data_IF_638192572052
#
_entry.id   IF_638192572052
#
_cell.length_a   1.000
_cell.length_b   1.000
_cell.length_c   1.000
_cell.angle_alpha   90.00
_cell.angle_beta   90.00
_cell.angle_gamma   90.00
#
_symmetry.space_group_name_H-M   'P 1'
#
loop_
_entity.id
_entity.type
_entity.pdbx_description
1 polymer ?
#
# COMPACT_ATOMS: atom_id res chain seq x y z
N UNK A 1 9.15 33.97 17.36
CA UNK A 1 9.36 33.13 15.88
C UNK A 1 8.15 32.44 15.99
N UNK A 2 7.83 31.86 14.61
CA UNK A 2 6.95 31.15 14.61
C UNK A 2 6.53 29.65 15.37
N UNK A 3 5.75 29.25 16.12
CA UNK A 3 6.10 27.42 16.81
C UNK A 3 5.86 26.95 15.37
N UNK A 4 6.97 25.40 15.61
CA UNK A 4 6.31 24.19 14.17
C UNK A 4 5.28 23.24 15.37
N UNK A 5 4.74 22.48 14.21
CA UNK A 5 4.35 21.35 14.72
C UNK A 5 5.62 20.13 15.64
N UNK A 6 5.31 20.23 16.59
CA UNK A 6 6.12 19.68 18.03
C UNK A 6 5.89 17.97 17.68
N UNK A 7 4.58 17.26 16.91
CA UNK A 7 4.49 16.14 17.13
C UNK A 7 5.45 15.85 16.03
N UNK A 8 5.65 16.62 15.11
CA UNK A 8 7.10 15.74 14.11
C UNK A 8 8.36 15.16 15.21
N UNK A 9 8.63 16.20 15.90
CA UNK A 9 9.51 15.27 17.03
C UNK A 9 9.49 13.85 17.72
N UNK A 10 7.95 13.73 17.76
CA UNK A 10 8.07 12.10 18.78
C UNK A 10 8.28 11.13 17.78
N UNK A 11 8.88 11.35 16.23
CA UNK A 11 8.52 10.63 15.28
C UNK A 11 10.25 9.54 15.38
N UNK A 12 10.74 8.86 15.83
CA UNK A 12 12.00 8.17 16.94
C UNK A 12 12.88 8.24 15.26
N UNK A 13 12.65 7.60 14.57
CA UNK A 13 13.40 7.22 13.24
C UNK A 13 12.94 8.24 11.59
N UNK A 14 13.82 8.42 11.11
CA UNK A 14 13.83 8.71 9.64
C UNK A 14 12.91 7.96 8.88
N UNK A 15 11.92 8.23 8.03
CA UNK A 15 10.77 7.13 7.57
C UNK A 15 11.79 5.61 6.90
N UNK A 16 11.42 4.66 6.97
CA UNK A 16 11.99 3.66 6.74
C UNK A 16 12.35 3.44 5.27
N UNK A 17 12.30 3.62 4.05
CA UNK A 17 12.47 4.18 2.97
C UNK A 17 13.90 4.80 2.84
N UNK A 18 13.80 6.38 3.28
CA UNK A 18 14.86 7.01 3.08
C UNK A 18 15.86 6.11 4.05
N UNK A 19 15.89 5.51 5.31
CA UNK A 19 16.95 5.11 5.68
C UNK A 19 17.66 3.93 5.19
N UNK A 20 16.84 3.37 4.21
CA UNK A 20 17.52 1.83 3.55
C UNK A 20 18.43 2.46 2.40
N UNK A 21 17.65 3.09 1.96
CA UNK A 21 18.61 4.61 0.80
C UNK A 21 19.66 5.18 1.50
N UNK A 22 19.74 5.48 2.59
CA UNK A 22 20.82 6.09 3.09
C UNK A 22 22.12 5.14 3.42
N UNK A 23 21.62 4.20 4.18
CA UNK A 23 22.90 2.74 4.13
C UNK A 23 23.10 2.06 2.93
N UNK A 24 22.29 1.82 1.69
CA UNK A 24 22.72 1.46 0.83
C UNK A 24 23.49 2.28 -0.41
N UNK A 25 23.46 3.90 0.28
CA UNK A 25 24.53 4.52 -0.32
C UNK A 25 25.69 4.93 0.07
N UNK A 26 25.40 4.73 1.42
CA UNK A 26 27.15 4.71 2.39
C UNK A 26 27.60 3.02 1.84
N UNK A 27 26.61 2.00 1.69
CA UNK A 27 27.64 0.69 1.39
C UNK A 27 28.05 0.66 -0.12
N UNK A 28 27.70 1.55 -0.99
CA UNK A 28 28.18 1.69 -2.49
C UNK A 28 29.58 3.03 -2.52
N UNK A 29 29.18 3.53 -1.67
CA UNK A 29 30.66 4.22 -1.74
C UNK A 29 31.89 4.02 -1.09
N UNK A 30 31.64 3.16 0.06
CA UNK A 30 32.44 2.19 0.94
C UNK A 30 32.94 0.99 -0.03
N UNK A 31 32.15 0.41 -0.87
CA UNK A 31 32.19 -1.12 -1.82
C UNK A 31 31.75 -0.97 -3.04
N UNK A 32 32.45 0.16 -3.79
CA UNK A 32 32.54 0.13 -5.41
C UNK A 32 32.40 -0.89 -6.09
N UNK A 33 33.20 -2.44 -5.66
CA UNK A 33 33.29 -3.39 -6.43
C UNK A 33 32.22 -4.28 -5.95
N UNK A 34 31.66 -4.53 -4.75
CA UNK A 34 30.32 -5.10 -4.99
C UNK A 34 28.90 -4.09 -5.55
N UNK A 35 29.39 -2.59 -4.97
CA UNK A 35 28.15 -1.77 -5.30
C UNK A 35 27.66 -2.14 -7.26
N UNK A 36 28.56 -2.67 -7.90
CA UNK A 36 28.24 -3.19 -9.69
C UNK A 36 27.53 -4.22 -9.63
N UNK A 37 27.65 -5.09 -8.63
CA UNK A 37 26.67 -6.71 -8.81
C UNK A 37 25.23 -6.29 -7.59
N UNK A 38 24.87 -5.02 -7.63
CA UNK A 38 23.51 -4.77 -6.11
C UNK A 38 22.80 -4.82 -6.92
N UNK A 39 21.44 -6.07 -6.82
CA UNK A 39 20.62 -6.22 -6.41
C UNK A 39 19.04 -5.35 -5.76
N UNK A 40 18.42 -4.70 -5.90
CA UNK A 40 17.31 -3.85 -5.03
C UNK A 40 16.08 -4.56 -5.17
N UNK A 41 16.14 -5.61 -4.25
CA UNK A 41 14.28 -5.80 -3.75
C UNK A 41 13.87 -5.63 -2.36
N UNK A 42 14.42 -4.50 -2.08
CA UNK A 42 13.99 -3.26 -1.00
C UNK A 42 12.33 -2.68 -1.41
N UNK A 43 12.15 -1.40 -1.29
CA UNK A 43 11.42 -0.89 -1.64
C UNK A 43 10.31 -1.13 -2.24
N UNK A 44 10.20 -2.34 -3.18
CA UNK A 44 9.23 -2.62 -4.19
C UNK A 44 8.84 -1.73 -4.95
N UNK A 45 9.45 -0.94 -5.89
CA UNK A 45 9.31 0.03 -7.35
C UNK A 45 9.39 -1.11 -8.23
N UNK A 46 8.30 -0.83 -9.10
CA UNK A 46 8.54 -1.85 -10.27
C UNK A 46 9.30 -1.46 -11.22
N UNK A 47 9.31 -2.85 -11.87
CA UNK A 47 11.17 -2.73 -13.09
C UNK A 47 10.58 -2.53 -14.39
N UNK A 48 9.98 -3.64 -14.75
CA UNK A 48 9.46 -3.45 -15.95
C UNK A 48 8.59 -1.99 -16.29
N UNK A 49 8.96 -1.79 -18.14
CA UNK A 49 8.44 -0.61 -18.25
C UNK A 49 6.54 -0.34 -18.61
N UNK A 50 6.14 0.85 -18.68
CA UNK A 50 5.16 0.46 -18.73
C UNK A 50 4.34 0.03 -19.95
N UNK A 51 3.01 -0.48 -19.76
CA UNK A 51 2.23 -1.15 -20.72
C UNK A 51 2.20 -0.36 -21.62
N UNK A 52 2.35 -0.70 -23.24
CA UNK A 52 2.53 0.07 -24.57
C UNK A 52 0.67 0.71 -24.59
N UNK A 53 -0.15 0.33 -24.14
CA UNK A 53 -1.55 0.73 -24.07
C UNK A 53 -1.81 2.44 -23.65
N UNK A 54 -1.28 2.35 -22.43
CA UNK A 54 -1.30 3.52 -21.46
C UNK A 54 0.15 3.96 -22.22
N UNK A 55 1.31 3.96 -22.35
CA UNK A 55 2.41 5.21 -22.97
C UNK A 55 2.05 5.42 -24.42
N UNK A 56 1.04 5.15 -25.13
CA UNK A 56 0.40 5.57 -26.33
C UNK A 56 -1.07 6.53 -26.23
N UNK A 57 -1.78 5.99 -25.27
CA UNK A 57 -2.43 6.96 -24.70
C UNK A 57 -2.38 8.18 -23.68
N UNK A 58 -1.20 8.13 -22.75
CA UNK A 58 -0.04 9.37 -22.33
C UNK A 58 0.22 10.11 -23.25
N UNK A 59 0.95 9.65 -24.25
CA UNK A 59 1.29 10.59 -25.53
C UNK A 59 0.72 11.55 -26.67
N UNK A 60 -0.70 10.61 -26.85
CA UNK A 60 -1.60 11.27 -27.30
C UNK A 60 -2.33 12.69 -26.53
N UNK A 61 -2.90 12.18 -25.39
CA UNK A 61 -3.10 13.12 -24.56
C UNK A 61 -1.94 14.39 -24.32
N UNK A 62 -0.71 14.04 -24.21
CA UNK A 62 0.04 15.80 -24.09
C UNK A 62 0.30 15.91 -25.85
N UNK A 63 -0.09 15.39 -26.65
CA UNK A 63 -0.49 15.98 -28.70
C UNK A 63 -2.12 16.60 -27.78
N UNK A 64 -2.53 16.08 -27.32
CA UNK A 64 -3.90 17.04 -27.41
C UNK A 64 -3.80 18.50 -26.08
N UNK A 65 -3.11 18.30 -25.31
CA UNK A 65 -2.57 19.25 -24.68
C UNK A 65 -1.16 20.31 -25.10
N UNK A 66 -0.90 19.88 -26.67
CA UNK A 66 -0.38 20.98 -27.40
C UNK A 66 -1.55 21.62 -28.04
N UNK A 67 -2.69 21.72 -28.23
CA UNK A 67 -3.15 22.17 -29.16
C UNK A 67 -4.23 22.83 -28.59
N UNK A 68 -4.43 24.20 -29.11
CA UNK A 68 -5.72 25.37 -28.59
C UNK A 68 -7.05 24.59 -28.28
N UNK A 69 -7.39 23.55 -29.49
CA UNK A 69 -8.79 23.56 -29.54
C UNK A 69 -9.06 22.31 -28.49
N UNK A 70 -8.19 21.52 -28.35
CA UNK A 70 -8.27 20.39 -27.12
C UNK A 70 -7.50 20.85 -26.27
N UNK A 71 -7.19 21.52 -25.97
CA UNK A 71 -6.52 22.19 -24.53
C UNK A 71 -7.66 21.31 -23.37
N UNK A 72 -6.69 21.05 -22.07
CA UNK A 72 -7.10 20.51 -21.10
C UNK A 72 -6.45 21.50 -20.24
N UNK A 73 -7.23 22.35 -19.42
CA UNK A 73 -6.60 22.78 -17.88
C UNK A 73 -6.87 22.58 -16.72
N UNK A 74 -6.99 22.94 -15.57
CA UNK A 74 -7.92 22.46 -14.78
C UNK A 74 -9.08 21.49 -14.77
N UNK A 75 -8.48 20.37 -14.71
CA UNK A 75 -9.65 19.34 -14.81
C UNK A 75 -10.55 19.20 -13.49
N UNK A 76 -11.12 18.60 -13.41
CA UNK A 76 -12.50 17.74 -12.46
C UNK A 76 -11.65 17.17 -11.55
N UNK A 77 -11.59 18.25 -9.95
CA UNK A 77 -10.50 17.42 -8.71
C UNK A 77 -11.20 16.71 -8.38
N UNK A 78 -11.80 15.50 -8.81
CA UNK A 78 -12.65 14.51 -7.96
C UNK A 78 -12.07 13.37 -9.38
N UNK A 79 -11.21 13.92 -10.64
CA UNK A 79 -11.02 12.72 -11.17
C UNK A 79 -11.94 12.94 -12.64
N UNK A 80 -11.39 12.86 -13.78
CA UNK A 80 -12.38 12.99 -15.28
C UNK A 80 -13.08 11.24 -15.16
N UNK A 81 -14.48 12.23 -15.85
CA UNK A 81 -15.51 11.05 -15.96
C UNK A 81 -15.13 9.82 -16.57
N UNK A 82 -14.28 9.84 -17.82
CA UNK A 82 -14.48 8.74 -18.50
C UNK A 82 -13.22 7.58 -17.29
N UNK A 83 -12.65 8.18 -16.31
CA UNK A 83 -11.67 7.35 -15.37
C UNK A 83 -12.61 6.81 -14.34
N UNK A 84 -13.16 7.62 -13.81
CA UNK A 84 -13.44 7.23 -12.77
C UNK A 84 -15.51 6.39 -12.93
N UNK A 85 -15.42 6.23 -14.67
CA UNK A 85 -16.56 5.17 -14.96
C UNK A 85 -16.22 3.90 -15.22
N UNK A 86 -14.80 4.14 -15.97
CA UNK A 86 -13.63 3.45 -16.45
C UNK A 86 -13.12 2.11 -14.92
N UNK A 87 -12.86 2.55 -13.93
CA UNK A 87 -13.44 2.34 -12.64
C UNK A 87 -14.07 1.52 -12.48
N UNK A 88 -15.30 2.00 -12.10
CA UNK A 88 -16.39 1.99 -11.66
C UNK A 88 -17.25 0.10 -12.52
N UNK A 89 -16.78 0.35 -13.84
CA UNK A 89 -17.01 -1.03 -14.69
C UNK A 89 -16.36 -1.97 -14.73
N UNK A 90 -15.20 -1.89 -14.31
CA UNK A 90 -13.88 -2.73 -14.20
C UNK A 90 -13.67 -3.25 -13.12
N UNK A 91 -14.23 -2.78 -12.09
CA UNK A 91 -13.44 -3.02 -10.34
C UNK A 91 -14.87 -3.44 -9.96
N UNK A 92 -16.13 -2.47 -10.13
CA UNK A 92 -16.81 -2.29 -8.56
C UNK A 92 -18.18 -2.55 -9.35
N UNK A 93 -18.30 -3.34 -10.71
CA UNK A 93 -19.89 -3.50 -11.32
C UNK A 93 -20.98 -4.54 -10.75
N UNK A 94 -20.31 -5.32 -9.89
CA UNK A 94 -21.27 -6.19 -8.92
C UNK A 94 -21.72 -5.60 -7.43
N UNK A 95 -21.01 -4.93 -7.09
CA UNK A 95 -20.50 -4.17 -5.82
C UNK A 95 -21.62 -2.75 -5.38
N UNK A 96 -22.26 -2.36 -6.62
CA UNK A 96 -22.80 -1.25 -6.25
C UNK A 96 -22.05 0.60 -5.78
N UNK A 97 -20.72 0.71 -6.50
CA UNK A 97 -20.23 1.78 -6.26
C UNK A 97 -20.60 2.50 -7.34
N UNK A 98 -20.67 3.59 -7.40
CA UNK A 98 -20.86 4.84 -8.24
C UNK A 98 -19.90 5.75 -8.53
N UNK A 99 -19.91 6.21 -9.94
CA UNK A 99 -18.90 6.73 -10.54
C UNK A 99 -18.56 8.01 -9.38
N UNK A 100 -19.25 8.76 -9.04
CA UNK A 100 -19.47 10.05 -8.03
C UNK A 100 -18.86 9.34 -6.80
N UNK A 101 -18.42 8.16 -6.55
CA UNK A 101 -18.07 7.76 -4.91
C UNK A 101 -16.59 7.61 -4.99
N UNK A 102 -16.03 7.73 -6.32
CA UNK A 102 -14.57 7.72 -6.64
C UNK A 102 -13.77 8.86 -6.65
N UNK A 103 -12.86 9.63 -6.50
CA UNK A 103 -12.32 10.13 -6.34
C UNK A 103 -10.56 9.92 -6.65
N UNK A 104 -10.01 10.68 -7.79
CA UNK A 104 -9.21 10.04 -8.79
C UNK A 104 -7.95 11.16 -7.65
N UNK A 105 -6.75 10.11 -7.42
CA UNK A 105 -5.54 10.82 -7.06
C UNK A 105 -3.88 10.38 -7.31
N UNK A 106 -3.11 11.39 -7.11
CA UNK A 106 -1.37 10.91 -7.25
C UNK A 106 -1.29 9.78 -6.71
N UNK A 107 -1.80 9.14 -6.13
CA UNK A 107 -1.48 7.67 -5.16
C UNK A 107 -2.30 7.64 -3.92
N UNK A 108 -2.16 6.53 -3.49
CA UNK A 108 -2.90 5.95 -2.42
C UNK A 108 -1.87 6.00 -0.72
N UNK A 109 -0.54 6.16 -1.56
CA UNK A 109 -0.02 6.93 0.43
C UNK A 109 -0.74 8.40 0.37
N UNK A 110 -0.84 8.85 -1.26
CA UNK A 110 -1.20 10.68 -0.37
C UNK A 110 -2.42 10.37 0.13
N UNK A 111 -3.56 9.32 -0.49
CA UNK A 111 -4.76 9.32 0.25
C UNK A 111 -4.66 9.11 1.51
N UNK A 112 -3.87 7.70 1.77
CA UNK A 112 -4.54 6.96 3.14
C UNK A 112 -3.34 7.33 4.29
N UNK A 113 -2.67 8.79 3.67
CA UNK A 113 -2.12 9.96 4.73
C UNK A 113 -2.25 11.39 5.26
N UNK A 114 -3.46 11.39 4.61
CA UNK A 114 -4.25 13.12 4.05
C UNK A 114 -5.74 12.58 4.04
N UNK A 115 -6.20 11.32 5.00
CA UNK A 115 -7.85 11.08 5.17
C UNK A 115 -7.85 11.45 6.12
N UNK A 116 -6.66 11.77 7.07
CA UNK A 116 -6.89 12.84 8.78
C UNK A 116 -7.33 14.00 8.48
N UNK A 117 -7.19 14.60 7.04
CA UNK A 117 -7.57 15.44 7.24
C UNK A 117 -9.00 15.70 7.11
N UNK A 118 -9.81 15.14 7.52
CA UNK A 118 -10.78 15.26 7.83
C UNK A 118 -12.23 14.67 8.57
N UNK A 119 -10.66 13.84 9.70
CA UNK A 119 -11.38 13.05 10.85
C UNK A 119 -11.11 14.27 12.10
N UNK A 120 -11.73 14.18 13.01
CA UNK A 120 -11.70 14.60 14.31
C UNK A 120 -10.81 14.28 15.25
N UNK A 121 -10.24 14.76 16.04
CA UNK A 121 -9.09 14.73 17.38
C UNK A 121 -10.25 13.65 17.81
N UNK A 122 -9.05 12.70 19.00
CA UNK A 122 -9.78 11.66 19.86
C UNK A 122 -10.62 10.64 19.53
N UNK A 123 -10.16 10.19 18.19
CA UNK A 123 -10.60 8.87 17.83
C UNK A 123 -9.91 7.77 18.21
N UNK A 124 -10.25 6.56 18.49
CA UNK A 124 -9.62 5.21 18.99
C UNK A 124 -8.89 4.85 17.81
N UNK A 125 -7.53 4.63 17.31
CA UNK A 125 -7.67 4.09 15.98
C UNK A 125 -6.63 3.14 16.31
N UNK A 126 -7.68 1.69 15.60
CA UNK A 126 -6.61 0.63 15.52
C UNK A 126 -5.51 0.47 14.19
N UNK A 127 -4.84 -0.24 14.04
CA UNK A 127 -3.74 -0.57 12.86
C UNK A 127 -3.35 -1.77 13.20
N UNK A 128 -2.92 -2.61 12.39
CA UNK A 128 -2.22 -3.96 11.63
C UNK A 128 -1.07 -3.75 11.98
N UNK A 129 -0.71 -4.92 12.82
CA UNK A 129 0.89 -4.76 13.25
C UNK A 129 1.83 -6.00 12.83
N UNK A 130 2.40 -6.06 11.90
CA UNK A 130 2.82 -5.34 10.80
C UNK A 130 2.07 -4.87 10.07
N UNK A 131 2.68 -3.62 9.98
CA UNK A 131 1.99 -2.68 8.46
C UNK A 131 2.78 -1.53 7.62
N UNK A 132 2.74 -1.49 6.16
CA UNK A 132 3.42 -0.06 5.94
C UNK A 132 3.17 1.15 6.44
N UNK A 133 4.16 1.76 6.97
CA UNK A 133 4.26 2.85 8.12
C UNK A 133 3.46 4.05 7.95
N UNK A 134 3.04 4.24 6.65
CA UNK A 134 2.05 5.88 6.57
C UNK A 134 1.29 5.86 6.94
N UNK A 135 0.79 4.42 7.70
CA UNK A 135 -0.69 4.97 8.74
C UNK A 135 0.00 5.26 9.89
N UNK A 136 0.94 4.66 10.27
CA UNK A 136 0.96 4.95 11.88
C UNK A 136 1.97 6.70 12.06
N UNK A 137 3.13 7.14 11.03
CA UNK A 137 3.74 7.84 11.00
C UNK A 137 2.42 9.12 10.85
N UNK A 138 1.69 9.21 9.62
CA UNK A 138 0.78 10.41 9.57
C UNK A 138 -0.22 10.19 10.46
N UNK A 139 -0.35 9.64 11.47
CA UNK A 139 -1.26 9.89 12.62
C UNK A 139 -0.25 10.18 13.97
N UNK A 140 0.81 9.75 13.96
CA UNK A 140 1.98 11.03 14.59
C UNK A 140 1.86 12.37 14.29
N UNK A 141 2.24 12.57 13.10
CA UNK A 141 2.17 14.16 12.36
C UNK A 141 0.79 15.15 12.47
N UNK A 142 -0.49 14.20 12.69
CA UNK A 142 -1.24 14.84 12.70
C UNK A 142 -1.57 15.25 14.23
N UNK A 143 -1.12 14.48 15.28
CA UNK A 143 -1.02 14.58 16.71
C UNK A 143 -1.99 13.31 17.11
N UNK A 144 -2.56 12.45 16.88
CA UNK A 144 -3.32 11.35 17.15
C UNK A 144 -2.67 10.28 18.31
N UNK A 145 -1.70 10.98 18.35
CA UNK A 145 -0.44 9.49 19.42
C UNK A 145 -0.09 10.55 20.39
N UNK A 146 0.70 10.00 21.42
CA UNK A 146 1.99 10.21 22.17
C UNK A 146 3.41 10.09 21.73
N UNK A 147 3.93 9.60 22.67
CA UNK A 147 5.43 9.61 22.62
C UNK A 147 5.42 7.64 22.40
N UNK A 148 6.63 7.62 21.48
CA UNK A 148 6.82 6.12 21.40
C UNK A 148 7.17 5.46 22.49
N UNK A 149 7.39 4.30 22.51
CA UNK A 149 7.99 3.04 23.68
C UNK A 149 9.22 2.37 22.28
N UNK A 150 10.01 2.10 23.87
CA UNK A 150 11.40 1.61 23.16
C UNK A 150 10.77 0.14 21.75
N UNK A 151 10.03 -0.16 21.67
CA UNK A 151 9.78 -1.16 20.56
C UNK A 151 9.19 -0.19 19.40
N UNK A 152 8.85 1.13 19.41
CA UNK A 152 8.79 2.11 18.84
C UNK A 152 7.01 2.39 18.20
N UNK A 153 6.03 1.82 19.52
CA UNK A 153 4.77 1.97 19.47
C UNK A 153 4.79 3.15 19.76
N UNK A 154 3.59 3.73 19.24
CA UNK A 154 2.78 5.32 19.85
C UNK A 154 1.69 5.16 20.73
N UNK A 155 1.89 6.13 21.70
CA UNK A 155 0.76 5.69 22.88
C UNK A 155 -0.90 6.32 22.18
N UNK A 156 -1.27 5.55 22.19
CA UNK A 156 -2.57 6.18 21.88
C UNK A 156 -3.47 5.03 20.69
N UNK A 157 -2.34 4.58 19.99
CA UNK A 157 -2.29 3.51 19.35
C UNK A 157 -2.73 1.91 19.79
N UNK A 158 -4.27 1.95 19.11
CA UNK A 158 -4.35 0.04 19.11
C UNK A 158 -3.84 -0.56 18.39
N UNK A 159 -2.43 -1.35 18.20
CA UNK A 159 -1.95 -2.41 17.53
C UNK A 159 -2.56 -3.64 17.04
N UNK A 160 -3.07 -4.25 16.04
CA UNK A 160 -3.73 -5.46 16.25
C UNK A 160 -2.53 -6.38 15.30
N UNK A 161 -1.74 -7.31 15.96
CA UNK A 161 -0.87 -7.93 15.81
C UNK A 161 -1.18 -9.01 14.63
N UNK A 162 -0.21 -9.23 13.81
CA UNK A 162 -0.28 -10.03 12.64
C UNK A 162 1.16 -11.07 12.78
N UNK A 163 0.77 -12.25 12.86
CA UNK A 163 1.94 -13.02 13.11
C UNK A 163 1.57 -14.28 12.76
N UNK A 164 2.61 -15.78 12.67
CA UNK A 164 2.45 -16.79 12.12
C UNK A 164 1.64 -17.85 12.63
N UNK A 165 1.48 -17.59 13.98
CA UNK A 165 0.11 -17.82 15.11
C UNK A 165 -1.65 -18.07 14.50
N UNK A 166 -1.09 -16.52 14.01
CA UNK A 166 -3.33 -15.86 13.40
C UNK A 166 -2.65 -16.44 11.91
N UNK A 167 -1.74 -16.78 11.26
CA UNK A 167 -1.78 -16.24 10.25
C UNK A 167 -1.62 -15.14 9.40
N UNK A 168 -1.07 -14.22 9.97
CA UNK A 168 -0.86 -12.64 9.89
C UNK A 168 -2.46 -11.62 9.70
N UNK A 169 -3.62 -12.67 9.90
CA UNK A 169 -4.75 -11.61 10.75
C UNK A 169 -5.18 -11.66 11.56
N UNK A 170 -5.12 -10.37 12.08
CA UNK A 170 -5.45 -10.17 13.61
C UNK A 170 -6.50 -10.24 14.17
N UNK A 171 -6.88 -10.37 15.25
CA UNK A 171 -8.25 -10.77 15.91
C UNK A 171 -9.09 -9.42 15.94
N UNK A 172 -10.08 -9.53 15.71
CA UNK A 172 -10.98 -8.34 16.46
C UNK A 172 -11.06 -7.85 17.59
N UNK A 173 -10.58 -6.61 17.94
CA UNK A 173 -10.46 -6.07 19.06
C UNK A 173 -11.21 -6.43 20.16
N UNK A 174 -11.43 -6.53 21.48
CA UNK A 174 -12.46 -6.73 22.21
C UNK A 174 -13.33 -5.23 22.31
N UNK A 175 -12.35 -3.86 22.54
CA UNK A 175 -13.00 -3.08 23.01
C UNK A 175 -12.98 -2.37 21.69
N UNK A 176 -13.81 -1.05 21.76
CA UNK A 176 -14.34 -0.18 20.64
C UNK A 176 -13.39 0.26 20.20
N UNK A 177 -13.37 0.90 18.40
CA UNK A 177 -12.69 1.60 18.23
C UNK A 177 -12.96 2.58 17.05
N UNK A 178 -12.77 3.87 16.78
CA UNK A 178 -13.08 3.87 15.52
C UNK A 178 -12.77 4.09 14.72
N UNK A 179 -11.79 4.14 14.50
CA UNK A 179 -10.62 4.31 12.92
C UNK A 179 -10.01 2.73 12.75
N UNK A 180 -10.28 1.72 11.79
CA UNK A 180 -9.61 0.80 11.70
C UNK A 180 -8.83 0.65 10.04
N UNK A 181 -7.55 0.45 10.49
CA UNK A 181 -6.73 0.64 9.19
C UNK A 181 -6.14 -1.19 9.04
N UNK A 182 -6.86 -0.98 7.80
CA UNK A 182 -7.07 -2.67 7.03
C UNK A 182 -6.14 -2.81 6.15
N UNK A 183 -5.01 -2.97 5.77
CA UNK A 183 -4.48 -3.61 4.46
C UNK A 183 -4.35 -4.73 3.94
N UNK A 184 -4.82 -5.39 2.55
CA UNK A 184 -5.11 -7.06 2.50
C UNK A 184 -4.97 -6.86 0.90
N UNK A 185 -4.03 -7.80 -0.02
CA UNK A 185 -3.13 -7.90 0.77
C UNK A 185 -2.45 -7.10 1.46
N UNK A 186 -1.41 -7.71 2.43
CA UNK A 186 -1.27 -6.53 3.61
C UNK A 186 0.52 -6.81 2.82
N UNK A 187 0.81 -5.80 3.36
CA UNK A 187 2.59 -4.85 3.34
C UNK A 187 2.97 -4.80 4.12
N UNK A 188 3.97 -5.51 5.04
CA UNK A 188 4.75 -6.56 4.20
C UNK A 188 4.67 -7.95 4.10
N UNK A 189 3.69 -8.73 4.68
CA UNK A 189 3.17 -10.14 4.93
C UNK A 189 3.13 -10.79 3.56
N UNK A 190 2.05 -10.13 2.69
CA UNK A 190 1.89 -10.88 1.78
C UNK A 190 0.19 -11.60 1.94
N UNK A 191 0.07 -11.93 3.56
CA UNK A 191 -1.47 -12.39 3.65
C UNK A 191 -2.79 -11.10 3.25
N UNK A 192 -3.45 -12.44 3.13
CA UNK A 192 -4.99 -12.02 2.19
C UNK A 192 -5.97 -12.18 3.49
N UNK A 193 -7.16 -11.25 3.79
CA UNK A 193 -8.01 -11.98 4.92
C UNK A 193 -8.75 -12.42 3.81
N UNK A 194 -9.61 -13.73 4.50
CA UNK A 194 -10.74 -14.69 3.88
C UNK A 194 -11.90 -13.58 4.20
N UNK A 195 -12.94 -13.95 2.99
CA UNK A 195 -14.26 -13.38 3.00
C UNK A 195 -14.99 -13.62 4.24
N UNK A 196 -15.20 -14.73 5.42
CA UNK A 196 -15.13 -14.57 6.72
C UNK A 196 -14.48 -13.77 7.64
N UNK A 197 -13.59 -13.70 7.36
CA UNK A 197 -13.22 -12.53 8.39
C UNK A 197 -13.00 -11.05 8.01
N UNK A 198 -13.19 -10.23 6.73
CA UNK A 198 -13.63 -9.46 6.51
C UNK A 198 -15.24 -9.23 6.52
N UNK A 199 -16.25 -10.29 6.99
CA UNK A 199 -17.66 -10.21 7.17
C UNK A 199 -17.49 -9.52 8.95
N UNK A 200 -16.47 -10.46 9.39
CA UNK A 200 -16.36 -10.07 10.83
C UNK A 200 -15.98 -8.68 11.08
N UNK A 201 -15.17 -7.91 10.50
CA UNK A 201 -14.46 -7.32 10.55
C UNK A 201 -15.72 -5.91 10.26
N UNK A 202 -16.96 -5.98 9.15
CA UNK A 202 -17.52 -5.00 8.95
C UNK A 202 -18.55 -4.76 9.27
N UNK A 203 -19.13 -6.34 10.31
CA UNK A 203 -20.03 -6.49 11.22
C UNK A 203 -19.69 -5.71 12.39
N UNK A 204 -18.28 -5.84 12.91
CA UNK A 204 -17.80 -5.32 14.44
C UNK A 204 -17.38 -3.62 13.99
N UNK A 205 -17.10 -3.32 12.55
CA UNK A 205 -17.31 -1.61 12.21
C UNK A 205 -18.97 -1.10 12.80
N UNK A 206 -19.41 -2.15 11.57
CA UNK A 206 -21.37 -1.24 11.79
C UNK A 206 -22.12 -1.42 13.44
N UNK A 207 -21.55 -2.58 14.49
CA UNK A 207 -22.06 -2.43 15.76
C UNK A 207 -21.33 -1.58 16.38
N UNK A 208 -20.07 -0.80 16.13
CA UNK A 208 -19.45 0.37 17.04
C UNK A 208 -19.39 1.40 16.15
N UNK A 209 -20.16 1.89 14.71
CA UNK A 209 -19.80 2.96 14.37
C UNK A 209 -18.52 3.19 13.99
N UNK A 210 -17.93 2.43 13.88
CA UNK A 210 -15.83 2.57 13.15
C UNK A 210 -16.01 2.65 11.84
N UNK A 211 -14.86 3.40 11.22
CA UNK A 211 -14.93 3.58 9.88
C UNK A 211 -13.64 2.59 9.59
N UNK A 212 -13.85 1.83 8.79
CA UNK A 212 -12.89 0.50 7.94
C UNK A 212 -12.12 1.98 7.11
N UNK A 213 -10.82 1.90 7.04
CA UNK A 213 -9.58 2.42 6.36
C UNK A 213 -9.27 1.46 5.43
N UNK A 214 -9.43 0.71 4.29
CA UNK A 214 -9.14 -0.38 3.65
C UNK A 214 -8.25 -0.26 2.66
N UNK A 215 -7.12 -0.57 2.93
CA UNK A 215 -6.06 -0.47 1.33
C UNK A 215 -5.75 -1.45 0.83
N UNK A 216 -6.35 -1.50 -0.33
CA UNK A 216 -6.49 -2.54 -1.44
C UNK A 216 -5.49 -2.66 -2.62
N UNK A 217 -3.91 -2.07 -2.41
CA UNK A 217 -3.01 -1.11 -3.28
C UNK A 217 -2.42 -2.99 -3.95
N UNK A 218 -2.65 -3.80 -3.30
CA UNK A 218 -1.90 -4.94 -4.32
C UNK A 218 -3.12 -5.93 -4.53
N UNK A 219 -4.12 -5.50 -4.52
CA UNK A 219 -5.61 -6.53 -5.03
C UNK A 219 -5.73 -7.31 -6.44
N UNK A 220 -4.52 -7.12 -7.34
CA UNK A 220 -4.79 -7.00 -8.52
C UNK A 220 -3.81 -8.42 -8.65
N UNK A 221 -2.92 -8.55 -7.35
CA UNK A 221 -2.43 -9.87 -7.06
C UNK A 221 -2.36 -10.70 -6.49
N UNK A 222 -3.82 -10.82 -6.33
CA UNK A 222 -4.40 -12.28 -5.50
C UNK A 222 -4.71 -12.90 -6.60
N UNK A 223 -4.24 -14.35 -6.41
CA UNK A 223 -4.42 -15.46 -7.38
C UNK A 223 -5.78 -16.34 -6.83
N UNK A 224 -6.00 -16.45 -5.97
CA UNK A 224 -6.95 -16.86 -5.02
C UNK A 224 -8.23 -16.54 -5.03
N UNK A 225 -9.07 -17.41 -6.09
CA UNK A 225 -10.82 -16.75 -6.26
C UNK A 225 -11.20 -16.71 -5.17
N UNK A 226 -11.39 -17.34 -4.29
CA UNK A 226 -11.89 -16.93 -2.97
C UNK A 226 -11.72 -15.74 -1.87
N UNK A 227 -10.54 -15.23 -2.24
CA UNK A 227 -10.07 -13.97 -1.38
C UNK A 227 -10.52 -12.77 -2.29
N UNK A 228 -11.38 -11.74 -1.17
CA UNK A 228 -11.89 -10.65 -2.07
C UNK A 228 -10.99 -9.89 -2.09
N UNK A 229 -11.55 -9.21 -3.60
CA UNK A 229 -10.51 -7.94 -4.15
C UNK A 229 -11.24 -6.62 -3.65
N UNK A 230 -12.28 -6.30 -3.32
CA UNK A 230 -12.61 -5.17 -2.41
C UNK A 230 -13.48 -5.31 -0.97
N UNK A 231 -13.39 -4.29 -0.41
CA UNK A 231 -13.98 -4.53 1.06
C UNK A 231 -15.53 -4.64 0.75
N UNK A 232 -15.92 -4.03 -0.08
CA UNK A 232 -17.36 -3.93 -1.07
C UNK A 232 -18.23 -4.79 -1.20
N UNK A 233 -17.71 -6.35 -1.45
CA UNK A 233 -17.61 -7.71 -1.90
C UNK A 233 -18.44 -8.06 -0.29
N UNK A 234 -18.27 -7.48 0.62
CA UNK A 234 -18.88 -8.15 1.91
C UNK A 234 -20.10 -7.29 2.22
N UNK A 235 -21.00 -7.78 2.53
CA UNK A 235 -22.92 -7.06 2.73
C UNK A 235 -22.81 -6.07 4.08
N UNK A 236 -22.80 -4.98 3.30
CA UNK A 236 -22.98 -3.55 4.58
C UNK A 236 -21.77 -3.01 4.50
N UNK A 237 -20.57 -3.36 3.81
CA UNK A 237 -19.04 -2.40 3.74
C UNK A 237 -19.46 -1.08 3.28
N UNK A 238 -20.79 -0.95 2.19
CA UNK A 238 -20.92 0.46 2.32
C UNK A 238 -20.86 1.54 3.27
N UNK A 239 -21.41 0.85 4.22
CA UNK A 239 -21.90 2.02 5.34
C UNK A 239 -20.77 2.23 6.77
N UNK A 240 -19.46 1.74 6.29
CA UNK A 240 -18.41 1.24 7.27
C UNK A 240 -17.21 1.74 6.69
N UNK A 241 -17.28 1.18 5.53
CA UNK A 241 -15.38 1.21 4.83
C UNK A 241 -15.11 2.36 3.81
N UNK A 242 -14.23 3.05 3.64
CA UNK A 242 -13.71 3.67 2.74
C UNK A 242 -12.40 2.81 2.28
N UNK A 243 -12.14 2.66 0.85
CA UNK A 243 -11.32 2.39 -0.10
C UNK A 243 -10.13 2.76 -0.91
N UNK A 244 -8.54 2.26 -0.71
CA UNK A 244 -7.91 2.98 -1.14
C UNK A 244 -6.95 1.86 -2.04
N UNK A 245 -7.01 2.61 -3.33
CA UNK A 245 -6.66 1.63 -4.91
C UNK A 245 -5.09 2.50 -5.44
N UNK A 246 -4.86 1.14 -6.15
CA UNK A 246 -3.36 1.91 -6.61
C UNK A 246 -3.01 1.51 -7.71
N UNK A 247 -3.04 2.38 -9.30
CA UNK A 247 -2.39 2.07 -9.96
C UNK A 247 -1.03 1.71 -10.29
N UNK A 248 -0.27 2.45 -9.18
CA UNK A 248 1.44 2.19 -8.91
C UNK A 248 1.81 0.97 -9.13
N UNK A 249 0.80 -0.68 -8.23
CA UNK A 249 1.12 -1.27 -8.14
C UNK A 249 0.81 -2.90 -9.55
N UNK A 250 -0.60 -2.31 -10.16
CA UNK A 250 -0.99 -2.91 -11.21
C UNK A 250 -0.29 -2.84 -12.37
N UNK A 251 -0.16 -1.37 -12.64
CA UNK A 251 -0.29 -0.40 -13.86
C UNK A 251 1.17 -0.61 -14.00
N UNK A 252 2.03 -0.48 -13.10
CA UNK A 252 3.47 0.05 -13.30
C UNK A 252 3.97 1.55 -12.78
N UNK A 253 2.72 1.78 -12.55
CA UNK A 253 2.52 3.91 -12.37
C UNK A 253 3.38 4.24 -11.42
N UNK A 254 4.65 3.40 -10.98
CA UNK A 254 5.01 3.96 -9.90
C UNK A 254 5.99 5.48 -10.35
N UNK A 255 6.37 5.46 -11.65
CA UNK A 255 7.10 6.65 -11.96
C UNK A 255 5.56 7.85 -12.12
N UNK A 256 4.61 7.53 -12.82
CA UNK A 256 3.64 8.21 -13.38
C UNK A 256 2.53 9.10 -12.30
N UNK A 257 2.27 8.11 -10.91
CA UNK A 257 1.42 8.47 -9.78
C UNK A 257 -0.11 8.53 -10.45
N UNK A 258 -0.83 7.81 -10.08
CA UNK A 258 -2.54 7.23 -10.34
C UNK A 258 -3.12 6.59 -8.83
N UNK A 259 -3.89 7.03 -8.17
CA UNK A 259 -5.12 5.69 -7.36
C UNK A 259 -6.09 6.52 -6.89
N UNK A 260 -6.88 6.05 -6.66
CA UNK A 260 -8.32 6.39 -6.10
C UNK A 260 -8.76 5.86 -4.37
N UNK A 261 -9.92 6.69 -4.28
CA UNK A 261 -10.40 6.30 -3.21
C UNK A 261 -11.94 6.02 -3.52
N UNK A 262 -12.60 5.18 -3.01
CA UNK A 262 -13.75 5.25 -2.80
C UNK A 262 -14.25 5.74 -1.56
N UNK A 263 -14.99 6.85 -1.46
CA UNK A 263 -15.84 6.90 -0.51
C UNK A 263 -17.35 6.91 -0.44
N UNK A 264 -18.16 6.17 0.04
CA UNK A 264 -19.64 5.67 -0.29
C UNK A 264 -20.60 6.68 0.09
N UNK A 265 -21.34 7.31 -0.21
CA UNK A 265 -22.24 8.07 0.18
C UNK A 265 -23.19 7.88 1.59
N UNK A 266 -23.01 6.77 1.77
CA UNK A 266 -23.65 6.24 3.09
C UNK A 266 -23.01 6.08 4.09
N UNK A 267 -21.58 6.63 3.80
CA UNK A 267 -20.31 6.72 4.86
C UNK A 267 -20.51 8.04 6.15
N UNK A 268 -20.82 7.77 7.08
CA UNK A 268 -21.14 9.01 7.76
C UNK A 268 -20.22 9.23 9.32
N UNK A 269 -19.71 9.89 9.66
CA UNK A 269 -18.83 10.29 10.91
C UNK A 269 -19.93 11.19 11.71
N UNK A 270 -19.28 11.39 12.80
CA UNK A 270 -20.76 12.51 14.43
C UNK A 270 -19.25 13.53 14.37
N UNK A 271 -20.02 14.63 14.95
CA UNK A 271 -19.68 15.63 15.58
C UNK A 271 -19.23 15.36 17.21
N UNK A 272 -18.88 16.44 17.66
CA UNK A 272 -19.02 15.65 19.46
C UNK A 272 -20.56 16.28 19.70
N UNK A 273 -21.08 17.05 18.87
CA UNK A 273 -23.00 17.21 19.28
C UNK A 273 -23.96 16.11 18.84
N UNK A 274 -22.56 14.77 18.46
CA UNK A 274 -23.46 13.65 17.64
C UNK A 274 -24.79 14.04 16.50
N UNK A 275 -23.94 14.73 15.76
CA UNK A 275 -24.58 15.26 14.35
C UNK A 275 -23.92 14.18 13.44
N UNK A 276 -24.42 13.83 12.48
CA UNK A 276 -23.85 12.31 11.26
C UNK A 276 -23.75 13.65 10.24
N UNK A 277 -22.44 13.57 10.04
CA UNK A 277 -22.44 14.37 8.37
C UNK A 277 -21.15 13.29 7.50
N UNK A 278 -21.21 13.10 6.01
CA UNK A 278 -21.18 12.31 5.12
C UNK A 278 -19.68 12.59 5.33
N UNK A 279 -18.55 11.47 5.45
CA UNK A 279 -17.46 11.24 5.35
C UNK A 279 -17.18 11.92 3.71
N UNK A 280 -17.88 11.57 2.81
CA UNK A 280 -17.43 11.68 1.16
C UNK A 280 -17.46 13.63 1.31
N UNK A 281 -18.63 14.23 1.56
CA UNK A 281 -18.75 15.66 1.28
C UNK A 281 -17.72 16.21 1.96
N UNK A 282 -16.79 15.31 3.37
CA UNK A 282 -15.56 16.27 3.62
C UNK A 282 -14.24 16.27 2.87
N UNK A 283 -14.34 14.29 2.43
CA UNK A 283 -13.50 14.35 1.52
C UNK A 283 -13.33 15.17 -0.07
N UNK A 284 -14.47 15.46 -0.36
CA UNK A 284 -14.75 16.30 -1.32
C UNK A 284 -14.13 17.61 -1.36
N UNK A 285 -14.69 18.47 -0.15
CA UNK A 285 -14.01 19.69 -0.32
C UNK A 285 -12.61 19.65 0.26
N UNK A 286 -12.13 18.81 1.21
CA UNK A 286 -10.72 18.66 1.42
C UNK A 286 -9.90 18.40 -0.35
N UNK A 287 -10.31 17.40 -1.15
CA UNK A 287 -10.14 17.25 -2.34
C UNK A 287 -9.80 18.47 -3.16
N UNK A 288 -10.66 18.87 -3.41
CA UNK A 288 -11.36 20.48 -4.08
C UNK A 288 -10.22 21.73 -3.62
N UNK A 289 -10.19 21.77 -2.42
CA UNK A 289 -9.17 22.64 -1.69
C UNK A 289 -7.52 22.60 -1.00
N UNK A 290 -7.00 21.37 -1.39
CA UNK A 290 -5.77 20.96 -1.22
C UNK A 290 -5.23 20.10 -2.38
N UNK A 291 -6.00 19.64 -3.05
CA UNK A 291 -5.41 19.18 -4.16
C UNK A 291 -6.04 19.31 -5.81
N UNK A 292 -5.38 19.51 -6.56
CA UNK A 292 -5.31 20.13 -7.77
C UNK A 292 -5.68 19.21 -8.81
N UNK A 293 -5.98 18.22 -8.42
CA UNK A 293 -6.24 16.67 -9.72
C UNK A 293 -5.02 15.70 -10.08
N UNK A 294 -5.27 14.75 -10.04
CA UNK A 294 -4.61 14.22 -11.13
C UNK A 294 -4.37 14.48 -12.63
N UNK A 295 -3.46 14.39 -13.03
CA UNK A 295 -2.98 15.45 -14.47
C UNK A 295 -3.46 14.46 -15.20
N UNK A 296 -3.93 15.37 -16.81
CA UNK A 296 -4.68 14.20 -17.80
C UNK A 296 -4.51 13.58 -18.25
N UNK A 297 -2.79 13.47 -18.56
CA UNK A 297 -2.43 12.67 -19.58
C UNK A 297 -1.80 11.38 -18.29
N UNK A 298 -1.73 11.46 -17.37
CA UNK A 298 -1.88 10.29 -16.37
C UNK A 298 -3.43 9.57 -16.42
N UNK A 299 -4.09 9.99 -16.65
CA UNK A 299 -5.35 9.77 -16.09
C UNK A 299 -5.90 9.07 -17.62
N UNK A 300 -5.36 9.34 -18.55
CA UNK A 300 -5.76 8.97 -19.98
C UNK A 300 -4.75 7.20 -19.85
N UNK A 301 -3.74 7.69 -19.38
CA UNK A 301 -2.73 6.27 -19.27
C UNK A 301 -3.58 4.92 -18.69
N UNK A 302 -4.18 5.57 -17.43
CA UNK A 302 -4.96 4.52 -16.12
C UNK A 302 -6.44 4.13 -16.82
N UNK A 303 -7.15 5.07 -17.74
CA UNK A 303 -8.22 4.64 -18.63
C UNK A 303 -7.56 3.51 -19.60
N UNK A 304 -6.19 3.93 -20.49
CA UNK A 304 -5.60 2.57 -21.22
C UNK A 304 -5.02 1.49 -20.63
N UNK A 305 -5.36 1.14 -19.07
CA UNK A 305 -4.85 0.17 -18.89
C UNK A 305 -6.46 -0.94 -18.63
N UNK A 306 -7.28 -0.38 -18.98
CA UNK A 306 -8.90 -1.07 -18.94
C UNK A 306 -9.27 -1.66 -20.42
N UNK A 307 -8.38 -1.18 -21.11
CA UNK A 307 -8.61 -1.21 -22.66
C UNK A 307 -8.61 -3.24 -22.78
N UNK A 308 -8.59 -3.56 -24.27
CA UNK A 308 -8.61 -5.34 -24.19
C UNK A 308 -7.22 -5.34 -24.10
N UNK A 309 -6.41 -4.83 -24.63
CA UNK A 309 -4.84 -4.47 -24.86
C UNK A 309 -4.11 -4.12 -23.36
N UNK A 310 -4.57 -3.08 -22.67
CA UNK A 310 -4.06 -2.92 -21.73
C UNK A 310 -4.31 -3.84 -20.27
N UNK A 311 -5.66 -4.29 -20.51
CA UNK A 311 -5.97 -5.74 -19.31
C UNK A 311 -4.89 -6.75 -19.70
N UNK A 312 -4.56 -7.02 -21.19
CA UNK A 312 -3.90 -8.09 -21.62
C UNK A 312 -2.35 -7.91 -20.81
N UNK A 313 -1.93 -6.80 -20.96
CA UNK A 313 -0.38 -6.12 -20.54
C UNK A 313 -0.17 -6.21 -18.87
N UNK A 314 -1.32 -5.88 -18.85
CA UNK A 314 -1.25 -5.79 -17.06
C UNK A 314 -1.27 -7.64 -16.07
N UNK A 315 -2.24 -8.19 -17.01
CA UNK A 315 -1.92 -9.23 -16.72
C UNK A 315 -0.63 -10.19 -16.96
N UNK A 316 0.41 -9.84 -18.17
CA UNK A 316 1.42 -10.44 -17.68
C UNK A 316 2.16 -10.08 -17.28
N UNK A 317 2.04 -8.84 -16.82
CA UNK A 317 2.85 -8.18 -15.68
C UNK A 317 2.89 -8.51 -14.46
N UNK A 318 1.34 -9.33 -13.96
CA UNK A 318 1.09 -9.27 -12.58
C UNK A 318 1.39 -10.80 -12.69
N UNK A 319 1.82 -12.01 -13.56
CA UNK A 319 2.03 -13.43 -13.62
C UNK A 319 3.61 -12.85 -13.70
N UNK A 320 4.27 -12.28 -14.79
CA UNK A 320 6.04 -11.92 -14.66
C UNK A 320 6.37 -12.04 -12.96
N UNK A 321 5.29 -10.52 -12.08
CA UNK A 321 5.69 -10.65 -11.07
C UNK A 321 5.44 -11.72 -9.65
N UNK A 322 4.48 -12.21 -10.23
CA UNK A 322 3.73 -13.51 -9.17
C UNK A 322 5.05 -15.03 -9.07
N UNK A 323 5.43 -15.13 -10.78
CA UNK A 323 6.27 -15.89 -10.89
C UNK A 323 7.68 -15.76 -10.43
N UNK A 324 7.75 -14.49 -10.08
CA UNK A 324 9.50 -13.79 -9.57
C UNK A 324 9.10 -14.46 -7.93
N UNK A 325 7.60 -14.43 -7.16
CA UNK A 325 7.24 -14.19 -6.23
C UNK A 325 7.33 -15.26 -5.72
N UNK A 326 6.93 -16.53 -6.55
CA UNK A 326 7.09 -18.22 -6.37
C UNK A 326 8.53 -18.70 -6.58
N UNK A 327 9.64 -18.05 -7.41
CA UNK A 327 10.87 -18.46 -6.95
C UNK A 327 11.54 -18.30 -5.88
N UNK A 328 11.38 -16.80 -5.55
CA UNK A 328 11.92 -16.07 -3.97
C UNK A 328 11.15 -16.96 -3.22
N UNK A 329 10.71 -17.31 -2.73
CA UNK A 329 9.84 -18.08 -2.22
C UNK A 329 10.56 -19.42 -1.87
N UNK A 330 10.29 -20.13 -3.23
CA UNK A 330 11.46 -21.60 -2.89
C UNK A 330 12.65 -21.24 -2.87
N UNK A 331 13.18 -20.78 -3.24
CA UNK A 331 14.44 -20.44 -2.69
C UNK A 331 14.98 -20.61 -1.42
N UNK A 332 14.00 -19.50 -0.72
CA UNK A 332 13.93 -19.69 1.17
C UNK A 332 13.45 -20.78 1.47
N UNK A 333 12.50 -21.10 0.63
CA UNK A 333 12.17 -23.09 1.68
C UNK A 333 13.15 -23.80 1.43
N UNK A 334 13.93 -23.61 0.41
CA UNK A 334 14.84 -24.89 -0.14
C UNK A 334 15.89 -24.80 0.98
N UNK A 335 16.51 -23.65 1.64
CA UNK A 335 17.34 -23.20 2.65
C UNK A 335 16.90 -23.37 4.30
N UNK A 336 15.92 -24.12 4.39
CA UNK A 336 15.02 -24.11 5.77
C UNK A 336 14.41 -22.54 6.03
N UNK A 337 14.07 -21.83 5.75
CA UNK A 337 13.73 -20.36 6.30
C UNK A 337 12.24 -20.42 6.27
N UNK A 338 11.61 -19.84 7.57
CA UNK A 338 9.76 -19.86 7.36
C UNK A 338 9.56 -18.86 6.31
N UNK A 339 9.00 -18.79 5.09
CA UNK A 339 8.47 -18.30 4.88
C UNK A 339 7.03 -17.98 3.84
N UNK A 340 6.43 -16.72 4.35
CA UNK A 340 5.41 -16.52 4.25
C UNK A 340 4.86 -15.49 3.18
N UNK A 341 3.60 -15.40 2.20
CA UNK A 341 3.32 -14.62 1.43
C UNK A 341 4.07 -15.04 0.12
N UNK A 342 3.99 -14.46 -0.96
CA UNK A 342 3.93 -14.51 -2.34
C UNK A 342 3.14 -15.17 -3.24
N UNK A 343 1.64 -15.78 -2.67
CA UNK A 343 0.96 -16.37 -3.29
C UNK A 343 -0.19 -15.46 -3.81
N UNK A 344 -0.25 -14.65 -2.87
CA UNK A 344 -1.50 -13.23 -3.62
C UNK A 344 -1.01 -11.50 -3.27
N UNK A 345 0.68 -11.50 -2.99
CA UNK A 345 1.22 -10.15 -3.24
C UNK A 345 2.58 -10.33 -3.61
N UNK A 346 3.19 -9.86 -4.31
CA UNK A 346 4.40 -9.59 -5.56
C UNK A 346 5.96 -9.44 -4.29
N UNK A 347 5.67 -9.96 -2.97
CA UNK A 347 6.79 -9.82 -2.27
C UNK A 347 6.22 -11.22 -1.00
N UNK A 348 7.34 -11.84 -0.82
CA UNK A 348 7.69 -12.64 0.55
C UNK A 348 7.81 -12.48 1.60
N UNK A 349 7.84 -12.66 2.71
CA UNK A 349 7.99 -12.39 3.96
C UNK A 349 8.80 -13.48 4.62
N UNK A 350 9.85 -13.17 5.49
CA UNK A 350 10.52 -14.47 5.81
C UNK A 350 11.26 -14.15 7.12
N UNK A 351 11.30 -15.42 7.85
CA UNK A 351 11.88 -15.31 9.33
C UNK A 351 13.25 -15.09 9.06
N UNK A 352 13.78 -14.31 10.14
CA UNK A 352 15.11 -14.17 9.92
C UNK A 352 15.73 -15.74 10.84
N UNK A 353 17.11 -15.75 10.55
CA UNK A 353 17.22 -17.35 11.48
C UNK A 353 17.46 -16.64 13.03
N UNK A 354 17.52 -17.57 13.62
CA UNK A 354 17.49 -17.85 15.11
C UNK A 354 18.56 -16.86 15.27
N UNK A 355 18.63 -15.75 16.52
CA UNK A 355 19.06 -14.73 17.36
C UNK A 355 20.03 -13.50 16.04
N UNK A 356 19.35 -13.50 14.83
CA UNK A 356 19.78 -12.59 13.57
C UNK A 356 18.66 -11.39 13.49
N UNK A 357 18.91 -9.96 14.22
CA UNK A 357 17.58 -9.05 13.92
C UNK A 357 17.26 -9.20 12.68
N UNK A 358 16.23 -8.19 12.27
CA UNK A 358 16.07 -7.66 10.34
C UNK A 358 16.77 -6.83 10.39
N UNK A 359 17.53 -6.10 11.04
CA UNK A 359 18.67 -4.81 10.66
C UNK A 359 19.75 -5.70 10.46
N UNK A 360 20.24 -6.57 11.26
CA UNK A 360 21.36 -7.71 11.06
C UNK A 360 21.00 -8.29 9.50
N UNK A 361 20.12 -8.92 9.71
CA UNK A 361 19.69 -9.76 8.55
C UNK A 361 19.48 -8.30 6.84
N UNK A 362 19.14 -7.29 7.36
CA UNK A 362 19.11 -6.55 6.18
C UNK A 362 20.63 -6.58 5.92
N UNK A 363 21.67 -6.19 6.94
CA UNK A 363 23.35 -6.00 6.56
C UNK A 363 24.10 -6.62 6.05
N UNK A 364 23.41 -8.20 6.61
CA UNK A 364 23.89 -9.49 6.27
C UNK A 364 23.72 -9.85 4.57
N UNK A 365 22.86 -9.45 4.24
CA UNK A 365 21.98 -9.65 2.44
C UNK A 365 22.80 -8.50 1.86
N UNK A 366 23.09 -7.30 2.05
CA UNK A 366 23.85 -6.26 1.34
C UNK A 366 24.94 -6.24 1.58
N UNK A 367 25.57 -6.88 2.58
CA UNK A 367 27.19 -7.06 2.58
C UNK A 367 27.65 -8.53 1.95
N UNK A 368 27.14 -9.79 2.05
CA UNK A 368 27.32 -11.25 1.84
C UNK A 368 26.92 -11.25 0.46
N UNK A 369 25.79 -11.36 0.65
CA UNK A 369 24.93 -11.08 -0.77
C UNK A 369 24.39 -10.17 -2.23
N UNK A 370 24.44 -8.85 -1.58
CA UNK A 370 24.59 -7.48 -2.50
C UNK A 370 23.37 -7.60 -2.87
N UNK A 371 22.07 -7.98 -2.28
CA UNK A 371 20.74 -8.08 -1.85
C UNK A 371 20.09 -6.87 -0.54
N UNK A 372 19.94 -5.64 -1.51
CA UNK A 372 18.88 -4.49 -0.96
C UNK A 372 17.57 -5.37 -0.46
N UNK A 373 17.30 -5.97 0.98
CA UNK A 373 15.93 -6.48 1.89
C UNK A 373 15.59 -5.18 2.22
N UNK A 374 14.13 -5.54 2.69
CA UNK A 374 13.69 -4.79 4.06
C UNK A 374 13.07 -5.15 5.46
N UNK A 375 13.99 -4.43 6.18
CA UNK A 375 13.87 -5.48 7.60
C UNK A 375 12.22 -4.74 8.37
N UNK A 376 12.19 -6.29 8.92
CA UNK A 376 10.96 -6.14 9.36
C UNK A 376 10.31 -5.14 10.26
N UNK A 377 11.37 -4.39 11.38
CA UNK A 377 11.09 -4.03 12.29
C UNK A 377 10.59 -2.90 11.64
N UNK A 378 10.96 -2.18 10.69
CA UNK A 378 10.61 -1.02 9.82
C UNK A 378 9.11 -0.94 9.51
N UNK A 379 8.63 -2.14 9.74
CA UNK A 379 6.86 -2.06 9.48
C UNK A 379 6.01 -2.20 11.11
N UNK A 380 6.83 -2.18 11.86
CA UNK A 380 6.24 -2.16 13.29
C UNK A 380 6.84 -3.15 14.14
N UNK A 381 6.67 -3.15 15.77
CA UNK A 381 7.09 -3.94 16.22
C UNK A 381 6.94 -5.36 16.09
N UNK A 382 5.43 -6.07 15.59
CA UNK A 382 5.49 -7.08 15.34
C UNK A 382 6.10 -7.83 14.00
N UNK A 383 6.73 -6.20 13.22
CA UNK A 383 7.77 -6.95 11.97
C UNK A 383 9.17 -7.36 12.41
N UNK A 384 9.74 -7.41 13.80
CA UNK A 384 11.07 -7.43 14.07
C UNK A 384 10.83 -8.95 14.29
N UNK A 385 12.38 -9.37 14.02
CA UNK A 385 12.88 -10.77 13.39
C UNK A 385 11.74 -11.00 12.02
N UNK A 386 11.93 -10.38 11.09
CA UNK A 386 11.58 -10.68 9.56
C UNK A 386 12.26 -10.18 8.52
N UNK A 387 11.91 -10.10 7.84
CA UNK A 387 12.92 -9.04 6.86
C UNK A 387 11.39 -9.39 5.31
N UNK A 388 11.30 -8.40 4.12
CA UNK A 388 10.86 -8.49 2.92
C UNK A 388 11.90 -8.84 2.14
N UNK A 389 10.87 -9.32 1.00
CA UNK A 389 12.13 -9.77 -0.24
C UNK A 389 10.61 -9.05 -1.30
N UNK A 390 11.23 -8.19 -1.97
CA UNK A 390 10.09 -7.46 -3.17
C UNK A 390 10.36 -8.32 -4.24
N UNK A 391 9.39 -8.70 -4.85
CA UNK A 391 9.27 -9.67 -6.68
C UNK A 391 9.34 -8.54 -7.88
N UNK A 392 9.49 -7.61 -7.28
CA UNK A 392 9.49 -6.59 -8.64
C UNK A 392 10.99 -6.45 -9.36
N UNK A 393 11.35 -7.13 -9.67
CA UNK A 393 12.39 -7.08 -10.50
C UNK A 393 12.38 -7.95 -11.71
N UNK A 394 13.41 -7.70 -12.71
CA UNK A 394 13.65 -8.36 -13.80
C UNK A 394 13.78 -9.72 -12.88
N UNK A 395 13.50 -10.93 -14.42
CA UNK A 395 13.43 -12.21 -14.19
C UNK A 395 14.97 -12.57 -13.94
N UNK A 396 15.70 -12.37 -14.51
CA UNK A 396 17.44 -12.48 -14.35
C UNK A 396 17.81 -12.19 -12.71
N UNK A 397 17.48 -10.90 -12.35
CA UNK A 397 17.83 -10.48 -11.36
C UNK A 397 16.99 -11.57 -10.23
N UNK A 398 15.72 -12.17 -10.33
CA UNK A 398 15.05 -12.39 -9.30
C UNK A 398 15.98 -14.01 -9.22
N UNK A 399 16.11 -14.54 -10.29
CA UNK A 399 17.13 -15.78 -9.85
C UNK A 399 18.21 -15.85 -10.03
N UNK A 400 18.98 -14.46 -9.70
CA UNK A 400 20.12 -14.49 -9.59
C UNK A 400 20.66 -14.52 -7.92
N UNK A 401 19.30 -13.57 -7.43
CA UNK A 401 18.86 -13.73 -5.75
C UNK A 401 18.51 -14.97 -5.31
N UNK A 402 17.86 -15.83 -5.90
CA UNK A 402 17.53 -17.23 -5.63
C UNK A 402 19.03 -17.49 -5.42
N UNK A 403 19.78 -17.76 -6.39
CA UNK A 403 20.99 -18.59 -6.12
C UNK A 403 21.86 -17.46 -5.15
N UNK A 404 21.75 -16.45 -4.99
CA UNK A 404 22.64 -15.94 -3.93
C UNK A 404 22.21 -15.83 -2.62
N UNK A 405 20.69 -16.08 -2.47
CA UNK A 405 19.97 -16.77 -1.14
C UNK A 405 20.42 -18.24 -0.57
N UNK A 406 20.92 -19.05 -1.74
CA UNK A 406 21.01 -20.05 -1.42
C UNK A 406 22.79 -21.02 -1.16
N UNK A 407 23.35 -19.69 -1.85
CA UNK A 407 24.84 -19.47 -1.50
C UNK A 407 25.32 -18.97 -0.43
N UNK A 408 24.84 -17.98 0.35
CA UNK A 408 25.03 -17.41 1.49
C UNK A 408 23.91 -17.51 2.50
N UNK A 409 23.14 -17.99 2.46
CA UNK A 409 22.72 -17.99 3.86
C UNK A 409 21.98 -19.99 3.84
N UNK A 410 22.06 -20.40 2.85
CA UNK A 410 22.24 -22.14 2.97
C UNK A 410 23.27 -23.05 3.50
#
# INVERSE_FOLDING_TARGET
MARINENFLKLKAGYLFPEIARRVKAFNEANPEKAARLIRCGIGDVTEPLPEAARNAMKAAVDELGSRDTFRGYGPEQGYDFLRESIVENNYSKVGIGADEIFVSDGSKCDSGNILDILGPNNRIAITDPVYPVYVDTNVMIGNTGEADEDGRYEGLVYLPCNAENNFVPAIPEEPVDLIYLCYPNNPTGASATREQLTAWVEYARKHDAIILFDAAYEAFIQDPEVPRSIYEIEGAHECALEFRSFSKNGGFTGVRCGWVVAPKTVFGTTETGKKISVRDLWSRRTSTKFNGASYPVQRGAEALYSEEGKAQVSELITHYMENARLLREACESIGLSVYGGENAPYVWVACPEGVSSWEMFDRMLDEAQVVITPGSGFGAAGAGYFRISAFNSRENAIEVCERIKKNLG
#
